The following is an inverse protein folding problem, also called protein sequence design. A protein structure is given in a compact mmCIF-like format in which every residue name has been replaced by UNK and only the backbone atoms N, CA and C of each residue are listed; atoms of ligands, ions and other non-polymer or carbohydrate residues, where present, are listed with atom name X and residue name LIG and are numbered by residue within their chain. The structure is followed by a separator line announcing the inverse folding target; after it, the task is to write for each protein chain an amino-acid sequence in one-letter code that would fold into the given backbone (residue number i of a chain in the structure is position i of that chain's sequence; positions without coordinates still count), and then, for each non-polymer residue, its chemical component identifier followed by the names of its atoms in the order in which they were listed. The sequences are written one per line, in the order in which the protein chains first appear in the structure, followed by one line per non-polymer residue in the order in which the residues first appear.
data_IF_835555761145
#
_entry.id   IF_835555761145
#
_cell.length_a   1.000
_cell.length_b   1.000
_cell.length_c   1.000
_cell.angle_alpha   90.00
_cell.angle_beta   90.00
_cell.angle_gamma   90.00
#
_symmetry.space_group_name_H-M   'P 1'
#
loop_
_entity.id
_entity.type
_entity.pdbx_description
1 polymer ?
#
# COMPACT_ATOMS: atom_id res chain seq x y z
N UNK A 1 10.37 -22.46 48.00
CA UNK A 1 8.45 -22.60 47.03
C UNK A 1 7.79 -21.34 46.87
N UNK A 2 7.71 -21.42 45.12
CA UNK A 2 6.71 -20.02 45.11
C UNK A 2 5.21 -20.73 44.87
N UNK A 3 4.64 -19.81 45.96
CA UNK A 3 3.13 -20.11 46.01
C UNK A 3 2.01 -19.17 45.16
N UNK A 4 1.71 -20.27 43.98
CA UNK A 4 1.02 -19.87 42.58
C UNK A 4 -0.10 -18.96 43.37
N UNK A 5 -0.45 -17.76 43.34
CA UNK A 5 -1.41 -17.39 43.60
C UNK A 5 -2.62 -17.39 42.30
N UNK A 6 -3.69 -18.13 43.53
CA UNK A 6 -5.05 -17.96 42.03
C UNK A 6 -5.43 -16.95 41.65
N UNK A 7 -5.76 -16.55 40.49
CA UNK A 7 -6.33 -15.38 40.16
C UNK A 7 -7.80 -15.25 40.35
N UNK A 8 -8.48 -14.32 40.81
CA UNK A 8 -9.75 -14.41 40.52
C UNK A 8 -9.89 -13.77 39.58
N UNK A 9 -10.75 -14.33 38.41
CA UNK A 9 -11.74 -13.46 37.53
C UNK A 9 -12.10 -12.43 37.81
N UNK A 10 -12.49 -11.75 38.92
CA UNK A 10 -12.98 -11.00 39.12
C UNK A 10 -11.77 -9.77 39.35
N UNK A 11 -10.61 -10.38 39.90
CA UNK A 11 -9.34 -9.25 39.82
C UNK A 11 -8.48 -9.19 38.97
N UNK A 12 -9.19 -9.86 38.17
CA UNK A 12 -8.12 -9.87 36.42
C UNK A 12 -9.10 -8.83 35.76
N UNK A 13 -10.74 -8.26 35.89
CA UNK A 13 -11.81 -7.85 35.38
C UNK A 13 -10.87 -6.12 36.21
N UNK A 14 -10.66 -6.22 37.25
CA UNK A 14 -10.56 -4.89 38.07
C UNK A 14 -8.81 -4.66 37.48
N UNK A 15 -8.24 -5.79 37.64
CA UNK A 15 -7.04 -5.35 36.85
C UNK A 15 -6.91 -4.65 35.53
N UNK A 16 -7.84 -5.34 34.52
CA UNK A 16 -8.36 -4.95 32.98
C UNK A 16 -8.55 -3.12 33.02
N UNK A 17 -9.78 -3.11 34.02
CA UNK A 17 -10.17 -1.86 34.86
C UNK A 17 -9.15 -0.72 34.80
N UNK A 18 -8.46 -1.23 35.35
CA UNK A 18 -7.63 0.02 36.28
C UNK A 18 -6.30 -0.27 35.12
N UNK A 19 -6.07 -0.78 33.79
CA UNK A 19 -5.27 -0.33 33.19
C UNK A 19 -5.13 0.22 32.09
N UNK A 20 -6.90 0.16 31.44
CA UNK A 20 -7.62 0.96 30.67
C UNK A 20 -7.60 2.25 31.05
N UNK A 21 -7.76 2.57 32.45
CA UNK A 21 -7.81 4.25 32.95
C UNK A 21 -6.47 4.73 33.24
N UNK A 22 -5.19 3.97 33.32
CA UNK A 22 -3.95 4.46 32.87
C UNK A 22 -3.83 4.81 31.83
N UNK A 23 -4.00 3.62 30.67
CA UNK A 23 -3.94 4.31 29.30
C UNK A 23 -4.88 5.33 28.92
N UNK A 24 -6.12 5.60 29.56
CA UNK A 24 -6.91 6.84 29.56
C UNK A 24 -5.77 8.43 29.56
N UNK A 25 -5.22 8.13 31.09
CA UNK A 25 -4.85 9.16 31.36
C UNK A 25 -3.30 9.38 30.59
N UNK A 26 -2.66 8.35 30.14
CA UNK A 26 -1.59 8.25 28.94
C UNK A 26 -1.57 9.27 27.88
N UNK A 27 -3.07 9.12 27.33
CA UNK A 27 -3.49 9.71 25.80
C UNK A 27 -3.90 11.33 26.35
N UNK A 28 -4.38 11.34 27.57
CA UNK A 28 -4.88 12.64 27.86
C UNK A 28 -3.26 13.26 27.94
N UNK A 29 -2.21 13.11 28.62
CA UNK A 29 -0.76 13.26 28.66
C UNK A 29 -0.31 14.10 27.72
N UNK A 30 -0.23 12.71 26.41
CA UNK A 30 -0.05 12.92 25.07
C UNK A 30 -0.49 14.18 24.61
N UNK A 31 -1.84 14.50 24.53
CA UNK A 31 -2.88 15.07 23.80
C UNK A 31 -2.27 16.66 24.38
N UNK A 32 -2.24 16.46 26.20
CA UNK A 32 -1.33 17.90 26.47
C UNK A 32 -0.59 18.54 26.02
N UNK A 33 0.22 17.70 25.82
CA UNK A 33 1.90 17.63 25.83
C UNK A 33 2.36 18.03 24.04
N UNK A 34 0.93 18.15 23.64
CA UNK A 34 1.17 18.34 21.53
C UNK A 34 0.16 19.73 21.66
N UNK A 35 -0.10 20.21 22.75
CA UNK A 35 -1.02 21.37 22.80
C UNK A 35 -0.06 22.64 24.28
N UNK A 36 0.48 23.56 23.35
CA UNK A 36 0.97 24.75 24.24
C UNK A 36 0.03 25.65 24.72
N UNK A 37 -0.37 25.22 25.85
CA UNK A 37 -1.69 26.90 26.32
C UNK A 37 -1.16 28.31 25.86
N UNK A 38 -1.91 28.21 24.82
CA UNK A 38 -2.52 29.12 24.41
C UNK A 38 -4.05 29.67 24.66
N UNK A 39 -4.47 30.59 25.85
CA UNK A 39 -5.36 31.51 26.08
C UNK A 39 -5.82 32.06 24.65
N UNK A 40 -6.99 31.55 24.13
CA UNK A 40 -8.43 32.31 23.50
C UNK A 40 -9.70 31.04 23.73
N UNK A 41 -10.89 32.23 24.18
CA UNK A 41 -11.89 31.74 24.42
C UNK A 41 -12.46 31.12 22.61
N UNK A 42 -13.63 30.46 22.74
CA UNK A 42 -14.33 30.20 22.06
C UNK A 42 -14.36 30.23 21.09
N UNK A 43 -15.17 28.98 20.08
CA UNK A 43 -16.16 28.53 18.87
C UNK A 43 -16.57 27.57 18.48
N UNK A 44 -17.18 27.46 17.81
CA UNK A 44 -17.92 25.79 17.46
C UNK A 44 -16.95 25.42 16.32
N UNK A 45 -16.42 24.21 16.59
CA UNK A 45 -15.92 23.24 14.93
C UNK A 45 -17.20 22.57 14.42
N UNK A 46 -17.33 23.77 13.45
CA UNK A 46 -18.04 22.46 12.04
C UNK A 46 -17.15 22.08 11.36
N UNK A 47 -17.19 20.91 10.95
CA UNK A 47 -16.29 20.30 9.82
C UNK A 47 -16.07 21.12 8.48
N UNK A 48 -15.13 21.60 7.96
CA UNK A 48 -15.52 21.48 6.43
C UNK A 48 -13.63 21.46 5.70
N UNK A 49 -13.12 20.96 4.78
CA UNK A 49 -12.02 20.55 4.29
C UNK A 49 -12.39 21.55 3.22
N UNK A 50 -10.99 22.91 3.25
CA UNK A 50 -10.37 23.56 2.17
C UNK A 50 -8.68 23.46 2.04
N UNK A 51 -8.79 23.10 0.97
CA UNK A 51 -7.51 23.34 -0.19
C UNK A 51 -6.72 24.47 0.55
N UNK A 52 -5.45 24.70 0.80
CA UNK A 52 -4.62 25.93 0.71
C UNK A 52 -3.36 25.56 -0.11
N UNK A 53 -3.71 25.79 -1.38
CA UNK A 53 -2.56 26.33 -2.64
C UNK A 53 -2.41 27.63 -1.58
N UNK A 54 -0.59 27.98 -1.45
CA UNK A 54 -0.26 29.44 -1.19
C UNK A 54 1.06 29.04 -1.98
N UNK A 55 0.86 30.02 -3.28
CA UNK A 55 2.15 30.54 -4.34
C UNK A 55 3.37 31.33 -3.26
N UNK A 56 4.40 30.75 -3.01
CA UNK A 56 5.47 31.70 -3.01
C UNK A 56 6.68 32.15 -3.92
N UNK A 57 6.86 33.27 -4.46
CA UNK A 57 7.50 33.72 -5.65
C UNK A 57 8.75 33.16 -5.31
N UNK A 58 9.55 32.55 -6.44
CA UNK A 58 10.85 32.67 -6.45
C UNK A 58 11.93 34.05 -6.71
N UNK A 59 12.76 34.28 -6.42
CA UNK A 59 14.09 34.24 -7.09
C UNK A 59 15.03 33.84 -7.56
N UNK A 60 15.11 33.96 -8.94
CA UNK A 60 16.04 33.39 -10.19
C UNK A 60 17.37 33.16 -9.79
N UNK A 61 18.15 32.13 -9.67
CA UNK A 61 19.63 32.13 -9.54
C UNK A 61 19.75 30.84 -10.32
N UNK A 62 20.05 31.10 -11.57
CA UNK A 62 20.80 30.07 -12.10
C UNK A 62 22.02 29.26 -11.56
N UNK A 63 22.68 28.26 -11.16
CA UNK A 63 23.31 27.24 -12.05
C UNK A 63 23.86 26.10 -11.14
N UNK A 64 23.32 25.24 -11.73
CA UNK A 64 24.11 23.24 -11.94
C UNK A 64 24.11 22.73 -10.79
N UNK A 65 23.43 22.31 -10.21
CA UNK A 65 23.41 20.47 -9.99
C UNK A 65 22.21 20.07 -10.20
N UNK A 66 22.48 18.63 -10.73
CA UNK A 66 21.92 17.36 -10.96
C UNK A 66 21.78 17.34 -9.66
N UNK A 67 20.58 17.27 -8.66
CA UNK A 67 20.08 16.23 -7.80
C UNK A 67 19.61 14.98 -8.11
N UNK A 68 20.35 14.48 -8.26
CA UNK A 68 20.35 12.75 -8.77
C UNK A 68 19.21 12.45 -7.15
N UNK A 69 18.16 12.19 -7.25
CA UNK A 69 17.59 11.53 -6.39
C UNK A 69 18.54 10.32 -6.32
N UNK A 70 19.38 10.09 -4.94
CA UNK A 70 19.92 8.62 -5.11
C UNK A 70 18.80 7.37 -4.97
N UNK A 71 18.56 7.02 -5.95
CA UNK A 71 18.24 5.94 -6.25
C UNK A 71 18.98 4.74 -5.80
N UNK A 72 18.77 4.09 -5.26
CA UNK A 72 19.35 3.16 -4.10
C UNK A 72 19.62 2.31 -5.11
N UNK A 73 20.80 1.97 -5.61
CA UNK A 73 21.13 1.04 -6.82
C UNK A 73 21.18 -0.12 -5.99
N UNK A 74 19.79 -1.13 -5.77
CA UNK A 74 19.67 -2.12 -5.40
C UNK A 74 19.88 -2.91 -6.62
N UNK A 75 21.22 -3.44 -6.41
CA UNK A 75 20.97 -4.77 -7.52
C UNK A 75 20.05 -5.74 -7.92
N UNK A 76 19.16 -5.01 -8.45
CA UNK A 76 18.02 -6.20 -8.89
C UNK A 76 17.89 -7.28 -9.47
N UNK A 77 17.69 -8.16 -9.47
CA UNK A 77 17.83 -9.57 -9.38
C UNK A 77 16.90 -9.48 -11.32
N UNK A 78 17.30 -10.14 -11.97
CA UNK A 78 16.78 -9.96 -13.85
C UNK A 78 15.23 -10.18 -13.34
N UNK A 79 14.63 -10.93 -12.57
CA UNK A 79 13.19 -10.84 -12.37
C UNK A 79 12.59 -9.27 -12.01
N UNK A 80 13.08 -9.12 -10.58
CA UNK A 80 12.62 -7.60 -10.41
C UNK A 80 12.57 -6.25 -11.22
N UNK A 81 13.64 -6.20 -12.30
CA UNK A 81 13.90 -6.06 -13.79
C UNK A 81 12.68 -5.72 -14.47
N UNK A 82 12.49 -7.54 -14.73
CA UNK A 82 11.44 -7.29 -15.76
C UNK A 82 10.09 -6.99 -15.24
N UNK A 83 10.01 -7.42 -13.41
CA UNK A 83 8.47 -7.20 -12.91
C UNK A 83 8.52 -5.64 -12.98
N UNK A 84 9.03 -4.94 -13.07
CA UNK A 84 9.27 -3.17 -13.23
C UNK A 84 9.06 -2.94 -14.42
N UNK A 85 10.00 -3.45 -15.58
CA UNK A 85 8.99 -2.60 -16.89
C UNK A 85 7.68 -3.27 -17.06
N UNK A 86 7.37 -4.59 -16.86
CA UNK A 86 5.75 -5.08 -16.82
C UNK A 86 5.02 -3.88 -16.31
N UNK A 87 5.50 -3.71 -14.69
CA UNK A 87 4.22 -2.57 -14.44
C UNK A 87 4.02 -1.20 -14.65
N UNK A 88 5.81 -0.83 -15.10
CA UNK A 88 5.41 0.74 -16.30
C UNK A 88 5.00 0.56 -17.78
N UNK A 89 4.94 -0.48 -18.12
CA UNK A 89 3.98 -0.60 -19.36
C UNK A 89 2.74 -0.24 -19.45
N UNK A 90 2.37 0.14 -20.22
CA UNK A 90 0.96 0.70 -20.67
C UNK A 90 0.11 0.38 -22.13
N UNK A 91 0.19 -0.52 -22.59
CA UNK A 91 -0.35 -1.86 -23.60
C UNK A 91 -2.21 -1.16 -23.74
N UNK A 92 -3.04 -0.86 -22.87
CA UNK A 92 -4.48 -1.08 -23.32
C UNK A 92 -4.68 0.61 -22.43
N UNK A 93 -5.65 1.21 -23.05
CA UNK A 93 -5.88 2.21 -22.82
C UNK A 93 -7.86 2.42 -23.13
N UNK A 94 -8.17 1.68 -22.40
CA UNK A 94 -9.68 1.22 -23.01
C UNK A 94 -10.60 2.08 -21.32
N UNK A 95 -11.35 1.66 -21.56
CA UNK A 95 -12.33 1.77 -20.20
C UNK A 95 -11.92 0.55 -19.31
N UNK A 96 -12.31 0.83 -17.98
CA UNK A 96 -11.95 -0.48 -17.33
C UNK A 96 -12.72 -1.17 -17.19
N UNK A 97 -13.12 -2.60 -17.36
CA UNK A 97 -14.28 -3.84 -16.90
C UNK A 97 -13.82 -4.14 -15.18
N UNK A 98 -15.06 -4.46 -15.02
CA UNK A 98 -14.97 -5.24 -13.40
C UNK A 98 -15.06 -6.76 -13.92
N UNK A 99 -14.44 -7.91 -13.11
CA UNK A 99 -14.98 -9.27 -13.07
C UNK A 99 -14.42 -9.46 -12.23
N UNK A 100 -15.04 -10.85 -11.74
CA UNK A 100 -14.67 -11.45 -10.98
C UNK A 100 -14.11 -12.66 -10.92
N UNK A 101 -12.93 -13.08 -10.31
CA UNK A 101 -12.17 -14.15 -10.03
C UNK A 101 -11.78 -15.13 -9.34
N UNK A 102 -12.24 -16.29 -9.25
CA UNK A 102 -11.86 -17.55 -7.82
C UNK A 102 -10.15 -18.06 -7.87
N UNK A 103 -9.53 -17.63 -6.67
CA UNK A 103 -8.12 -18.35 -7.08
C UNK A 103 -8.00 -19.52 -5.40
N UNK A 104 -7.16 -20.72 -5.65
CA UNK A 104 -6.94 -21.41 -4.42
C UNK A 104 -6.46 -20.58 -3.69
N UNK A 105 -6.52 -21.03 -2.35
CA UNK A 105 -6.26 -19.79 -1.20
C UNK A 105 -4.60 -19.90 -1.29
N UNK A 106 -3.47 -21.00 -1.47
CA UNK A 106 -1.87 -21.01 -1.60
C UNK A 106 -1.92 -19.91 -2.34
N UNK A 107 -2.42 -19.81 -3.99
CA UNK A 107 -2.18 -18.81 -5.31
C UNK A 107 -2.71 -16.96 -4.47
N UNK A 108 -3.65 -17.39 -3.62
CA UNK A 108 -4.29 -15.92 -3.54
C UNK A 108 -2.97 -15.47 -2.71
N UNK A 109 -2.83 -16.07 -1.67
CA UNK A 109 -1.80 -15.52 -0.50
C UNK A 109 -0.72 -15.49 -1.50
N UNK A 110 0.02 -16.37 -1.78
CA UNK A 110 1.38 -15.73 -2.89
C UNK A 110 1.02 -14.48 -3.85
N UNK A 111 0.15 -14.65 -4.24
CA UNK A 111 0.00 -13.21 -5.36
C UNK A 111 -0.53 -11.88 -4.10
N UNK A 112 -0.83 -12.29 -2.80
CA UNK A 112 -0.67 -11.00 -2.19
C UNK A 112 0.28 -10.31 -1.22
N UNK A 113 1.28 -11.50 -1.13
CA UNK A 113 2.80 -11.79 -0.94
C UNK A 113 3.83 -10.77 -2.34
N UNK A 114 3.09 -11.06 -3.48
CA UNK A 114 3.79 -10.16 -4.44
C UNK A 114 3.45 -9.12 -4.68
N UNK A 115 1.91 -8.60 -4.38
CA UNK A 115 1.99 -7.30 -4.28
C UNK A 115 2.44 -6.35 -3.15
N UNK A 116 1.97 -6.81 -2.21
CA UNK A 116 3.05 -6.10 -0.91
C UNK A 116 4.43 -6.12 -1.26
N UNK A 117 4.85 -7.19 -1.58
CA UNK A 117 6.48 -7.12 -1.48
C UNK A 117 6.98 -5.83 -2.88
N UNK A 118 6.38 -5.92 -4.01
CA UNK A 118 6.40 -4.90 -4.95
C UNK A 118 6.09 -3.69 -4.65
N UNK A 119 5.38 -3.73 -4.03
CA UNK A 119 5.06 -2.23 -3.22
C UNK A 119 6.29 -1.85 -2.09
N UNK A 120 6.91 -2.34 -1.15
CA UNK A 120 7.73 -2.11 -0.87
C UNK A 120 9.17 -2.15 -1.41
N UNK A 121 9.59 -3.44 -2.08
CA UNK A 121 10.91 -3.14 -2.80
C UNK A 121 11.22 -1.89 -3.72
N UNK A 122 10.07 -2.06 -4.92
CA UNK A 122 10.23 -1.00 -5.67
C UNK A 122 9.45 0.20 -5.47
N UNK A 123 9.08 0.83 -4.48
CA UNK A 123 8.74 2.00 -3.90
C UNK A 123 7.29 2.22 -4.81
N UNK A 124 6.64 1.47 -5.52
CA UNK A 124 5.70 1.90 -6.42
C UNK A 124 4.58 1.28 -5.99
N UNK A 125 3.87 2.30 -5.44
CA UNK A 125 1.94 1.71 -5.04
C UNK A 125 1.19 0.36 -6.23
N UNK A 126 1.30 -1.08 -5.42
CA UNK A 126 1.32 -1.66 -6.59
C UNK A 126 0.34 -2.59 -6.07
N UNK A 127 -1.43 -2.13 -6.53
CA UNK A 127 -2.58 -2.98 -5.82
C UNK A 127 -2.32 -4.40 -6.87
N UNK A 128 -2.66 -5.57 -6.02
CA UNK A 128 -2.94 -6.81 -6.91
C UNK A 128 -3.91 -6.51 -8.30
N UNK A 129 -4.81 -5.80 -8.72
CA UNK A 129 -5.61 -5.62 -9.90
C UNK A 129 -4.44 -4.75 -11.02
N UNK A 130 -3.41 -4.06 -10.09
CA UNK A 130 -2.23 -3.92 -11.40
C UNK A 130 -1.81 -4.70 -11.52
N UNK A 131 -1.01 -5.49 -10.59
CA UNK A 131 -0.37 -6.88 -11.14
C UNK A 131 -1.12 -7.71 -12.08
N UNK A 132 -2.47 -8.34 -11.78
CA UNK A 132 -3.04 -9.15 -12.65
C UNK A 132 -3.44 -8.72 -13.84
N UNK A 133 -3.82 -7.28 -14.03
CA UNK A 133 -3.82 -5.86 -15.29
C UNK A 133 -2.87 -6.68 -16.30
N UNK A 134 -1.80 -6.05 -16.01
CA UNK A 134 0.04 -6.51 -16.45
C UNK A 134 0.41 -7.49 -16.51
N UNK A 135 -0.20 -8.94 -15.94
CA UNK A 135 0.30 -10.28 -16.42
C UNK A 135 -0.65 -10.54 -17.49
N UNK A 136 -2.01 -10.27 -17.72
CA UNK A 136 -2.80 -10.38 -18.43
C UNK A 136 -2.51 -9.58 -19.88
N UNK A 137 -1.92 -8.19 -20.08
CA UNK A 137 -1.12 -7.49 -20.64
C UNK A 137 -0.23 -8.09 -21.39
N UNK A 138 0.55 -8.22 -20.61
CA UNK A 138 1.98 -8.79 -21.11
C UNK A 138 1.56 -10.34 -22.19
N UNK A 139 0.46 -11.34 -21.22
CA UNK A 139 0.07 -12.67 -21.94
C UNK A 139 -0.75 -12.66 -23.32
N UNK A 140 -1.65 -11.02 -23.46
CA UNK A 140 -2.14 -11.22 -24.72
C UNK A 140 -0.74 -10.67 -25.74
N UNK A 141 -0.35 -9.37 -25.34
CA UNK A 141 0.64 -8.93 -26.60
C UNK A 141 1.64 -10.02 -27.03
N UNK A 142 2.45 -10.84 -26.16
CA UNK A 142 3.44 -11.92 -26.85
C UNK A 142 3.15 -12.80 -26.89
N UNK A 143 1.78 -13.59 -26.50
CA UNK A 143 1.27 -15.06 -26.73
C UNK A 143 0.18 -15.50 -27.10
N UNK A 144 -1.03 -14.33 -26.73
CA UNK A 144 -2.64 -14.20 -27.56
C UNK A 144 -2.59 -15.45 -29.39
N UNK A 145 -1.76 -14.83 -30.05
CA UNK A 145 -1.87 -15.15 -31.49
C UNK A 145 -1.28 -16.54 -31.73
N UNK A 146 -0.30 -16.89 -31.11
CA UNK A 146 -0.28 -17.88 -30.95
C UNK A 146 -0.64 -19.10 -30.49
N UNK A 147 -1.10 -18.74 -29.32
CA UNK A 147 -2.48 -19.91 -28.23
C UNK A 147 -3.29 -19.71 -29.21
N UNK A 148 -3.98 -19.19 -29.78
CA UNK A 148 -5.53 -19.02 -30.58
C UNK A 148 -5.07 -19.47 -31.91
N UNK A 149 -4.10 -19.78 -32.57
CA UNK A 149 -3.52 -20.74 -33.35
C UNK A 149 -3.76 -22.08 -33.68
N UNK A 150 -2.82 -22.48 -32.30
CA UNK A 150 -3.08 -24.08 -31.35
C UNK A 150 -4.06 -24.30 -31.38
N UNK A 151 -4.86 -23.54 -30.59
CA UNK A 151 -6.25 -23.85 -30.86
C UNK A 151 -7.03 -24.22 -31.99
N UNK A 152 -7.14 -23.58 -32.69
CA UNK A 152 -7.90 -23.49 -33.95
C UNK A 152 -7.12 -24.45 -35.00
N UNK A 153 -6.32 -25.07 -34.71
CA UNK A 153 -5.12 -25.72 -35.36
C UNK A 153 -5.93 -27.86 -34.94
N UNK A 154 -6.14 -27.02 -34.09
CA UNK A 154 -7.05 -28.94 -32.94
C UNK A 154 -8.08 -28.74 -33.62
N UNK A 155 -9.06 -27.76 -33.31
CA UNK A 155 -10.44 -28.50 -33.88
C UNK A 155 -10.70 -28.52 -35.24
N UNK A 156 -9.19 -28.31 -36.33
CA UNK A 156 -9.52 -29.07 -37.64
C UNK A 156 -9.51 -30.39 -38.14
N UNK A 157 -8.58 -30.88 -37.05
CA UNK A 157 -8.06 -32.23 -37.04
C UNK A 157 -8.86 -33.43 -36.41
N UNK A 158 -10.26 -32.71 -35.87
CA UNK A 158 -11.08 -33.99 -35.22
C UNK A 158 -12.18 -34.18 -36.29
#
# INVERSE_FOLDING_TARGET
MAKQKKINTLDLIQQMAKKNKESLNTVEHIKEQRSPKANVSGIKQHFESKSVTKETQIPLIEDTSLSEAKSQVIQETGALKQLMVLLNAETFRDDKDTFTLSLSGTCLGLYEKLATGASYKMGIKTSRNDLIRKVLEDFISKKFAKAIKEIDLKETKS
#
